data_IF_201847273052
#
_entry.id   IF_201847273052
#
_cell.length_a   1.000
_cell.length_b   1.000
_cell.length_c   1.000
_cell.angle_alpha   90.00
_cell.angle_beta   90.00
_cell.angle_gamma   90.00
#
_symmetry.space_group_name_H-M   'P 1'
#
loop_
_entity.id
_entity.type
_entity.pdbx_description
1 polymer ?
#
# COMPACT_ATOMS: atom_id res chain seq x y z
N UNK A 1 43.81 -28.79 -37.04
CA UNK A 1 42.28 -28.74 -36.31
C UNK A 1 42.40 -28.28 -34.75
N UNK A 2 41.22 -26.89 -34.83
CA UNK A 2 41.51 -26.37 -33.77
C UNK A 2 40.28 -26.56 -32.62
N UNK A 3 39.97 -27.03 -31.61
CA UNK A 3 38.97 -27.01 -31.03
C UNK A 3 37.87 -25.79 -30.52
N UNK A 4 36.80 -26.51 -30.77
CA UNK A 4 35.83 -25.42 -30.76
C UNK A 4 35.40 -25.48 -28.81
N UNK A 5 35.13 -24.09 -28.44
CA UNK A 5 34.75 -23.65 -26.97
C UNK A 5 33.33 -23.99 -26.49
N UNK A 6 34.09 -23.99 -25.09
CA UNK A 6 32.55 -24.22 -24.39
C UNK A 6 31.31 -23.38 -24.01
N UNK A 7 30.98 -22.75 -25.00
CA UNK A 7 30.27 -21.72 -24.90
C UNK A 7 29.04 -22.14 -24.92
N UNK A 8 28.23 -23.53 -25.55
CA UNK A 8 27.14 -24.29 -26.20
C UNK A 8 26.46 -24.54 -25.17
N UNK A 9 26.71 -24.74 -23.53
CA UNK A 9 26.17 -25.22 -22.58
C UNK A 9 25.08 -24.25 -22.04
N UNK A 10 25.35 -23.03 -21.98
CA UNK A 10 24.42 -22.01 -21.17
C UNK A 10 23.82 -20.91 -21.51
N UNK A 11 23.69 -21.07 -23.07
CA UNK A 11 22.78 -19.81 -24.04
C UNK A 11 21.46 -20.50 -23.99
N UNK A 12 21.55 -22.19 -24.50
CA UNK A 12 20.50 -22.53 -24.49
C UNK A 12 19.01 -22.20 -23.59
N UNK A 13 19.40 -22.75 -22.58
CA UNK A 13 18.10 -22.29 -21.02
C UNK A 13 17.83 -21.26 -20.97
N UNK A 14 18.84 -20.00 -21.12
CA UNK A 14 18.43 -18.98 -21.19
C UNK A 14 17.64 -17.93 -22.21
N UNK A 15 18.01 -18.42 -22.83
CA UNK A 15 16.65 -18.09 -24.06
C UNK A 15 15.36 -18.97 -24.20
N UNK A 16 15.13 -19.96 -23.60
CA UNK A 16 14.36 -21.02 -23.39
C UNK A 16 13.41 -19.88 -22.37
N UNK A 17 13.88 -19.59 -21.27
CA UNK A 17 13.36 -18.86 -20.27
C UNK A 17 13.10 -17.15 -20.65
N UNK A 18 14.02 -16.65 -21.89
CA UNK A 18 13.20 -15.03 -22.00
C UNK A 18 12.26 -15.62 -22.72
N UNK A 19 12.04 -16.41 -23.69
CA UNK A 19 10.85 -17.07 -24.68
C UNK A 19 9.55 -17.21 -23.91
N UNK A 20 9.91 -18.20 -22.72
CA UNK A 20 8.19 -18.23 -21.85
C UNK A 20 8.23 -16.69 -21.34
N UNK A 21 8.76 -15.87 -20.11
CA UNK A 21 8.22 -14.60 -20.29
C UNK A 21 7.66 -13.80 -20.90
N UNK A 22 8.13 -13.87 -22.70
CA UNK A 22 8.10 -13.03 -23.16
C UNK A 22 6.51 -13.68 -23.96
N UNK A 23 6.08 -15.10 -23.52
CA UNK A 23 4.89 -15.51 -23.81
C UNK A 23 3.97 -15.42 -22.56
N UNK A 24 4.08 -15.63 -21.48
CA UNK A 24 2.91 -14.87 -20.83
C UNK A 24 2.89 -13.46 -20.29
N UNK A 25 3.56 -12.60 -20.66
CA UNK A 25 3.43 -11.25 -20.46
C UNK A 25 2.43 -10.88 -21.58
N UNK A 26 1.47 -11.73 -22.75
CA UNK A 26 0.22 -11.31 -23.90
C UNK A 26 -1.20 -12.01 -23.18
N UNK A 27 -0.93 -13.06 -22.18
CA UNK A 27 -2.05 -13.61 -22.05
C UNK A 27 -2.72 -13.06 -20.77
N UNK A 28 -2.22 -12.15 -19.96
CA UNK A 28 -2.87 -11.37 -18.80
C UNK A 28 -3.46 -10.49 -18.99
N UNK A 29 -4.82 -10.14 -18.38
CA UNK A 29 -5.63 -9.28 -18.01
C UNK A 29 -5.04 -7.63 -17.72
N UNK A 30 -3.81 -7.80 -17.19
CA UNK A 30 -3.52 -6.94 -15.95
C UNK A 30 -2.09 -5.69 -16.88
N UNK A 31 -2.24 -5.88 -18.11
CA UNK A 31 -0.68 -4.83 -18.84
C UNK A 31 0.44 -5.45 -18.46
N UNK A 32 1.06 -4.56 -19.50
CA UNK A 32 2.69 -5.46 -19.83
C UNK A 32 3.84 -4.86 -18.52
N UNK A 33 4.67 -5.70 -18.34
CA UNK A 33 5.63 -5.58 -17.12
C UNK A 33 6.44 -4.84 -17.84
N UNK A 34 7.03 -3.93 -16.70
CA UNK A 34 8.64 -2.83 -17.15
C UNK A 34 9.27 -3.17 -17.40
N UNK A 35 10.02 -2.77 -19.18
CA UNK A 35 11.50 -3.10 -19.69
C UNK A 35 12.64 -3.22 -18.43
N UNK A 36 13.33 -4.20 -18.19
CA UNK A 36 14.58 -3.70 -17.52
C UNK A 36 15.48 -2.91 -18.64
N UNK A 37 15.45 -1.71 -18.30
CA UNK A 37 16.84 -1.14 -19.07
C UNK A 37 18.11 -1.62 -18.99
N UNK A 38 18.86 -1.70 -19.71
CA UNK A 38 20.53 -2.13 -19.77
C UNK A 38 21.16 -1.08 -19.22
N UNK A 39 21.51 -1.19 -18.08
CA UNK A 39 22.82 -0.45 -17.80
C UNK A 39 22.39 -0.29 -16.34
N UNK A 40 22.98 -1.73 -15.46
CA UNK A 40 23.66 -1.99 -13.96
C UNK A 40 24.63 -2.96 -13.91
N UNK A 41 25.46 -2.67 -13.84
CA UNK A 41 26.69 -3.16 -13.41
C UNK A 41 26.26 -5.13 -12.71
N UNK A 42 26.62 -5.94 -12.82
CA UNK A 42 26.88 -7.45 -12.19
C UNK A 42 27.27 -7.00 -10.81
N UNK A 43 26.68 -7.45 -9.78
CA UNK A 43 26.85 -7.70 -8.43
C UNK A 43 25.89 -7.10 -7.79
N UNK A 44 24.60 -8.19 -8.10
CA UNK A 44 23.74 -8.32 -7.33
C UNK A 44 23.71 -10.10 -7.20
N UNK A 45 23.46 -10.47 -6.05
CA UNK A 45 24.08 -11.63 -5.31
C UNK A 45 22.93 -13.20 -5.80
N UNK A 46 23.77 -13.82 -6.11
CA UNK A 46 23.64 -15.52 -6.67
C UNK A 46 22.43 -15.95 -5.33
N UNK A 47 22.45 -15.52 -4.28
CA UNK A 47 21.24 -15.87 -3.50
C UNK A 47 20.00 -16.11 -3.60
N UNK A 48 19.35 -14.61 -4.22
CA UNK A 48 17.58 -14.25 -4.58
C UNK A 48 17.57 -15.53 -6.02
N UNK A 49 18.66 -15.74 -6.80
CA UNK A 49 18.11 -17.02 -7.87
C UNK A 49 17.97 -18.74 -6.91
N UNK A 50 18.86 -18.86 -6.08
CA UNK A 50 18.61 -19.79 -5.24
C UNK A 50 17.34 -20.51 -4.75
N UNK A 51 17.28 -19.08 -4.05
CA UNK A 51 15.82 -19.31 -3.27
C UNK A 51 14.63 -19.20 -4.21
N UNK A 52 14.30 -19.08 -4.90
CA UNK A 52 13.14 -18.82 -6.22
C UNK A 52 13.18 -20.77 -6.50
N UNK A 53 14.33 -20.78 -6.81
CA UNK A 53 14.65 -22.18 -7.68
C UNK A 53 14.45 -23.49 -6.40
N UNK A 54 14.61 -23.11 -4.59
CA UNK A 54 13.81 -23.69 -4.22
C UNK A 54 12.69 -24.02 -3.84
N UNK A 55 12.19 -22.83 -3.48
CA UNK A 55 10.51 -22.74 -3.86
C UNK A 55 9.71 -23.58 -5.02
N UNK A 56 9.81 -23.63 -5.89
CA UNK A 56 9.81 -24.14 -7.57
C UNK A 56 9.38 -25.49 -7.36
N UNK A 57 10.59 -26.43 -6.47
CA UNK A 57 11.01 -27.26 -6.17
C UNK A 57 9.82 -27.76 -5.26
N UNK A 58 9.02 -27.26 -4.76
CA UNK A 58 8.40 -28.15 -3.52
C UNK A 58 6.92 -27.87 -4.13
N UNK A 59 6.04 -27.58 -5.10
CA UNK A 59 5.12 -27.75 -5.73
C UNK A 59 4.56 -29.28 -6.23
N UNK A 60 3.05 -29.68 -5.75
CA UNK A 60 2.86 -30.78 -6.86
C UNK A 60 2.60 -30.32 -8.07
N UNK A 61 2.57 -31.01 -9.50
CA UNK A 61 2.59 -31.02 -10.69
C UNK A 61 0.75 -31.06 -10.73
N UNK A 62 -0.16 -29.87 -11.61
CA UNK A 62 -1.22 -30.57 -12.00
C UNK A 62 -1.10 -29.58 -13.25
N UNK A 63 -1.69 -30.80 -14.39
CA UNK A 63 -1.25 -30.10 -15.18
C UNK A 63 -2.65 -28.98 -16.26
N UNK A 64 -2.04 -28.57 -17.52
CA UNK A 64 -3.07 -27.84 -18.18
C UNK A 64 -4.21 -27.79 -19.13
N UNK A 65 -5.78 -27.37 -18.88
CA UNK A 65 -6.54 -27.28 -19.47
C UNK A 65 -6.28 -26.66 -20.85
N UNK A 66 -6.80 -27.05 -22.30
CA UNK A 66 -7.39 -26.43 -23.22
C UNK A 66 -7.56 -27.37 -24.63
N UNK A 67 -9.06 -27.99 -24.41
CA UNK A 67 -9.41 -28.15 -26.01
C UNK A 67 -10.62 -29.14 -25.77
N UNK A 68 -12.08 -28.92 -26.11
CA UNK A 68 -12.93 -29.32 -26.81
C UNK A 68 -14.34 -28.60 -27.36
N UNK A 69 -14.01 -27.68 -27.96
CA UNK A 69 -15.06 -27.48 -28.79
C UNK A 69 -15.75 -28.92 -29.16
N UNK A 70 -17.58 -28.77 -29.09
CA UNK A 70 -18.36 -29.70 -29.26
C UNK A 70 -18.79 -31.28 -28.79
N UNK A 71 -19.93 -30.93 -28.78
CA UNK A 71 -21.47 -31.53 -29.01
C UNK A 71 -22.75 -31.75 -28.00
N UNK A 72 -23.58 -31.21 -28.34
CA UNK A 72 -24.87 -31.37 -28.38
C UNK A 72 -25.24 -31.80 -26.97
N UNK A 73 -26.23 -30.91 -26.81
CA UNK A 73 -27.60 -30.75 -26.00
C UNK A 73 -28.63 -32.35 -25.70
N UNK A 74 -28.50 -32.90 -24.26
CA UNK A 74 -29.57 -33.74 -24.26
C UNK A 74 -30.19 -32.75 -23.11
N UNK A 75 -31.25 -32.45 -23.15
CA UNK A 75 -32.41 -32.21 -22.14
C UNK A 75 -32.09 -32.88 -20.68
N UNK A 76 -32.28 -32.45 -19.72
CA UNK A 76 -32.41 -33.34 -18.26
C UNK A 76 -33.45 -32.94 -17.84
N UNK A 77 -34.02 -33.54 -17.53
CA UNK A 77 -35.72 -33.15 -16.44
C UNK A 77 -35.40 -32.43 -14.64
N UNK A 78 -36.05 -31.56 -14.74
CA UNK A 78 -35.87 -31.24 -13.23
C UNK A 78 -36.50 -32.31 -12.82
N UNK A 79 -35.73 -33.00 -12.29
CA UNK A 79 -36.48 -33.53 -11.04
C UNK A 79 -36.30 -32.94 -9.55
N UNK A 80 -37.29 -32.49 -8.75
CA UNK A 80 -36.91 -31.76 -7.63
C UNK A 80 -36.99 -32.71 -6.39
N UNK A 81 -35.92 -33.04 -5.98
CA UNK A 81 -35.52 -33.87 -4.66
C UNK A 81 -34.81 -32.50 -4.05
N UNK A 82 -35.43 -32.25 -3.02
CA UNK A 82 -34.83 -31.82 -1.84
C UNK A 82 -33.60 -32.41 -1.11
N UNK A 83 -32.67 -32.40 -1.84
CA UNK A 83 -31.39 -32.81 -0.94
C UNK A 83 -30.83 -31.66 -0.10
N UNK A 84 -31.12 -31.27 1.13
CA UNK A 84 -30.46 -31.16 2.59
C UNK A 84 -28.62 -31.27 2.05
N UNK A 85 -28.08 -30.22 1.66
CA UNK A 85 -27.10 -30.00 1.70
C UNK A 85 -26.32 -29.66 3.04
N UNK A 86 -26.03 -31.05 3.87
CA UNK A 86 -25.51 -31.25 4.94
C UNK A 86 -24.33 -30.59 4.98
N UNK A 87 -23.87 -29.40 5.74
CA UNK A 87 -23.59 -27.91 5.83
C UNK A 87 -22.03 -28.50 7.12
N UNK A 88 -21.78 -29.82 6.60
CA UNK A 88 -20.83 -30.56 7.62
C UNK A 88 -19.42 -30.01 7.92
N UNK A 89 -18.53 -29.36 6.64
CA UNK A 89 -17.60 -29.02 6.81
C UNK A 89 -17.68 -27.53 7.33
N UNK A 90 -16.92 -27.60 8.59
CA UNK A 90 -16.22 -26.90 9.39
C UNK A 90 -16.28 -25.65 8.74
N UNK A 91 -17.14 -24.46 8.14
CA UNK A 91 -16.27 -22.99 7.27
C UNK A 91 -14.87 -22.44 8.15
N UNK A 92 -14.37 -22.22 7.11
CA UNK A 92 -13.01 -22.31 7.84
C UNK A 92 -12.88 -20.81 8.37
N UNK A 93 -11.99 -20.20 9.59
CA UNK A 93 -12.09 -18.94 9.99
C UNK A 93 -10.66 -18.26 8.84
N UNK A 94 -11.33 -17.15 8.89
CA UNK A 94 -10.76 -15.65 7.98
C UNK A 94 -9.88 -15.13 9.30
N UNK A 95 -8.36 -14.79 8.74
CA UNK A 95 -7.66 -13.87 9.68
C UNK A 95 -7.10 -13.23 8.49
N UNK A 96 -7.20 -12.00 8.96
CA UNK A 96 -5.46 -10.74 8.37
C UNK A 96 -5.65 -9.91 9.22
N UNK A 97 -3.69 -9.85 9.44
CA UNK A 97 -2.91 -8.91 9.97
C UNK A 97 -2.36 -8.02 8.99
N UNK A 98 -2.33 -6.49 9.39
CA UNK A 98 -2.41 -5.64 8.67
C UNK A 98 -1.18 -4.58 9.81
N UNK A 99 -0.36 -4.59 8.99
CA UNK A 99 0.59 -3.22 9.95
C UNK A 99 1.01 -1.78 9.54
N UNK A 100 0.84 -0.72 9.99
CA UNK A 100 0.85 0.20 9.39
C UNK A 100 2.20 0.98 10.12
N UNK A 101 2.97 1.73 9.59
CA UNK A 101 4.07 2.54 9.91
C UNK A 101 3.68 4.32 9.29
N UNK A 102 4.12 5.22 10.22
CA UNK A 102 4.27 6.79 9.65
C UNK A 102 5.45 6.91 8.94
N UNK A 103 5.73 8.39 9.44
CA UNK A 103 6.23 9.33 8.45
C UNK A 103 8.15 8.63 9.13
N UNK A 104 8.67 8.35 8.28
CA UNK A 104 10.40 7.30 8.38
C UNK A 104 10.83 8.97 8.26
N UNK A 105 10.80 9.94 7.06
CA UNK A 105 11.94 10.66 6.94
C UNK A 105 13.18 10.14 7.22
N UNK A 106 13.90 9.68 6.08
CA UNK A 106 15.04 9.69 5.17
C UNK A 106 16.33 8.51 6.64
N UNK A 107 15.41 8.25 7.63
CA UNK A 107 15.95 7.13 8.51
C UNK A 107 15.62 5.47 8.35
N UNK A 108 16.80 5.09 7.91
CA UNK A 108 16.77 3.73 7.92
C UNK A 108 16.61 2.62 8.87
N UNK A 109 17.51 3.32 9.55
CA UNK A 109 18.01 2.58 10.79
C UNK A 109 16.76 2.39 12.05
N UNK A 110 16.35 3.35 11.88
CA UNK A 110 14.67 3.41 12.70
C UNK A 110 13.78 3.13 11.82
N UNK A 111 14.02 2.62 10.65
CA UNK A 111 12.63 1.93 9.66
C UNK A 111 13.02 0.46 10.36
N UNK A 112 14.17 0.24 9.63
CA UNK A 112 14.69 -1.02 10.19
C UNK A 112 14.19 -1.70 11.87
N UNK A 113 14.53 -0.70 12.48
CA UNK A 113 13.99 -1.46 14.13
C UNK A 113 12.29 -1.56 14.01
N UNK A 114 11.68 -0.87 13.68
CA UNK A 114 10.23 -0.51 13.69
C UNK A 114 9.47 -1.84 12.89
N UNK A 115 10.18 -1.76 11.43
CA UNK A 115 9.71 -3.03 10.64
C UNK A 115 10.05 -4.28 11.33
N UNK A 116 11.30 -4.15 12.11
CA UNK A 116 11.32 -5.80 12.62
C UNK A 116 10.76 -6.44 13.65
N UNK A 117 10.75 -5.15 14.55
CA UNK A 117 9.83 -5.19 15.81
C UNK A 117 7.78 -5.62 15.58
N UNK A 118 7.81 -5.19 14.12
CA UNK A 118 6.18 -5.04 14.14
C UNK A 118 6.18 -6.36 13.09
N UNK A 119 7.35 -7.34 13.10
CA UNK A 119 7.63 -8.11 12.38
C UNK A 119 6.93 -8.37 10.54
N UNK A 120 7.03 -7.21 9.93
CA UNK A 120 6.84 -6.65 8.54
C UNK A 120 8.58 -7.52 8.13
N UNK A 121 9.35 -7.16 8.57
CA UNK A 121 10.50 -7.79 8.39
C UNK A 121 11.45 -8.57 8.87
N UNK A 122 11.92 -9.81 8.39
CA UNK A 122 12.88 -10.81 9.47
C UNK A 122 13.99 -10.15 9.83
N UNK A 123 15.00 -10.75 10.64
CA UNK A 123 16.20 -10.48 11.13
C UNK A 123 17.37 -9.73 10.30
N UNK A 124 17.26 -9.86 8.77
CA UNK A 124 18.00 -10.02 7.68
C UNK A 124 17.93 -8.65 6.62
N UNK A 125 16.02 -8.12 7.41
CA UNK A 125 15.32 -7.18 6.78
C UNK A 125 14.68 -7.64 5.48
N UNK A 126 14.78 -8.98 5.06
CA UNK A 126 13.11 -9.29 4.09
C UNK A 126 12.10 -9.49 4.46
N UNK A 127 10.83 -9.32 3.77
CA UNK A 127 9.65 -8.93 3.96
C UNK A 127 9.42 -11.05 4.50
N UNK A 128 8.92 -10.74 5.91
CA UNK A 128 9.29 -12.37 7.21
C UNK A 128 7.69 -13.04 6.52
N UNK A 129 6.79 -12.61 5.43
CA UNK A 129 5.67 -13.40 5.63
C UNK A 129 4.85 -13.67 6.66
N UNK A 130 4.82 -12.98 7.43
CA UNK A 130 4.08 -12.75 8.65
C UNK A 130 2.98 -11.49 8.98
N UNK A 131 2.98 -11.09 8.10
CA UNK A 131 2.27 -10.12 8.02
C UNK A 131 1.18 -10.40 6.75
N UNK A 132 0.30 -10.04 6.47
CA UNK A 132 -0.56 -10.00 5.35
C UNK A 132 -0.41 -8.66 4.31
N UNK A 133 -0.40 -7.64 5.13
CA UNK A 133 -0.54 -6.43 4.53
C UNK A 133 0.29 -5.27 5.49
N UNK A 134 1.70 -4.61 4.62
CA UNK A 134 1.96 -3.46 5.16
C UNK A 134 1.58 -2.21 4.51
N UNK A 135 1.46 -1.43 5.48
CA UNK A 135 0.93 0.29 4.90
C UNK A 135 2.42 1.27 5.26
N UNK A 136 2.04 2.12 4.40
CA UNK A 136 3.71 3.05 5.02
C UNK A 136 2.76 4.11 4.27
N UNK A 137 2.54 5.22 5.22
CA UNK A 137 1.43 6.66 5.25
C UNK A 137 2.50 7.64 4.77
N UNK A 138 3.15 7.92 4.31
CA UNK A 138 4.18 9.06 3.32
C UNK A 138 4.98 9.41 4.09
N UNK A 139 5.62 10.56 3.86
CA UNK A 139 7.07 11.02 3.91
C UNK A 139 7.71 10.13 4.23
N UNK A 140 8.46 9.64 3.49
CA UNK A 140 10.01 8.44 3.55
C UNK A 140 11.12 9.61 3.65
N UNK A 141 10.72 10.41 2.28
CA UNK A 141 12.02 11.35 2.29
C UNK A 141 11.80 12.40 3.27
N UNK A 142 13.09 13.34 2.87
CA UNK A 142 13.72 14.33 3.69
C UNK A 142 14.03 14.30 4.81
N UNK A 143 14.89 14.99 5.50
CA UNK A 143 15.29 15.07 7.24
C UNK A 143 16.26 13.90 7.60
N UNK A 144 16.59 12.92 6.43
CA UNK A 144 17.47 11.79 6.96
C UNK A 144 18.54 12.04 5.36
N UNK A 145 19.16 11.25 5.32
CA UNK A 145 20.18 11.09 4.76
C UNK A 145 19.77 9.49 3.63
N UNK A 146 19.27 8.90 4.02
CA UNK A 146 18.61 7.02 3.59
C UNK A 146 18.43 7.01 2.43
N UNK A 147 17.99 8.77 1.84
CA UNK A 147 17.00 8.09 0.98
C UNK A 147 16.90 7.38 -0.17
N UNK A 148 17.94 7.26 -0.71
CA UNK A 148 17.97 5.70 -2.18
C UNK A 148 17.89 4.96 -1.26
N UNK A 149 19.00 4.54 -0.07
CA UNK A 149 18.60 3.18 0.42
C UNK A 149 17.29 2.62 0.75
N UNK A 150 16.75 3.41 1.34
CA UNK A 150 14.81 3.42 1.87
C UNK A 150 14.10 3.01 0.31
N UNK A 151 13.95 3.54 -0.29
CA UNK A 151 12.91 3.57 -1.31
C UNK A 151 13.62 2.19 -2.52
N UNK A 152 15.21 2.04 -2.34
CA UNK A 152 15.48 0.53 -2.86
C UNK A 152 15.30 -0.35 -2.46
N UNK A 153 15.41 -0.26 -0.26
CA UNK A 153 14.53 -1.44 0.18
C UNK A 153 13.12 -1.71 0.41
N UNK A 154 12.15 -0.58 0.06
CA UNK A 154 10.58 -0.62 0.32
C UNK A 154 10.50 -0.98 -1.77
N UNK A 155 11.46 -1.05 -2.72
CA UNK A 155 11.05 -1.51 -3.54
C UNK A 155 11.18 -3.06 -3.52
N UNK A 156 12.66 -3.52 -2.72
CA UNK A 156 12.55 -4.69 -2.88
C UNK A 156 11.52 -5.42 -2.00
N UNK A 157 10.99 -4.82 -0.59
CA UNK A 157 10.14 -5.54 0.15
C UNK A 157 8.82 -5.90 -0.77
N UNK A 158 8.60 -4.75 -1.56
CA UNK A 158 7.23 -4.74 -2.61
C UNK A 158 7.29 -6.39 -3.35
N UNK A 159 8.18 -6.32 -3.81
CA UNK A 159 8.35 -7.69 -4.58
C UNK A 159 8.42 -8.76 -3.61
N UNK A 160 9.15 -8.99 -2.65
CA UNK A 160 9.42 -10.07 -1.60
C UNK A 160 7.98 -10.48 -1.49
N UNK A 161 7.25 -9.19 -0.95
CA UNK A 161 5.50 -9.13 -0.39
C UNK A 161 5.09 -10.28 -1.45
N UNK A 162 4.38 -9.44 -2.57
CA UNK A 162 3.72 -10.10 -3.45
C UNK A 162 4.51 -11.33 -4.34
N UNK A 163 5.73 -12.09 -3.73
CA UNK A 163 5.97 -13.17 -3.88
C UNK A 163 5.47 -13.96 -2.87
N UNK A 164 5.25 -13.48 -1.89
CA UNK A 164 4.62 -14.63 -0.57
C UNK A 164 3.08 -14.27 -0.39
N UNK A 165 2.14 -13.70 -1.19
CA UNK A 165 1.05 -12.99 -1.15
C UNK A 165 0.76 -12.35 -0.37
N UNK A 166 1.68 -11.54 0.51
CA UNK A 166 1.78 -10.19 1.05
C UNK A 166 1.54 -9.41 0.14
N UNK A 167 0.89 -7.85 0.72
CA UNK A 167 0.90 -6.56 0.00
C UNK A 167 1.46 -5.46 0.77
N UNK A 168 2.33 -4.58 -0.39
CA UNK A 168 2.55 -3.04 0.36
C UNK A 168 2.26 -2.36 -0.26
N UNK A 169 1.12 -1.44 0.83
CA UNK A 169 0.78 -0.09 0.02
C UNK A 169 1.63 1.22 0.57
N UNK A 170 1.48 2.16 -0.45
CA UNK A 170 2.61 2.95 0.13
C UNK A 170 1.97 4.53 -0.25
N UNK A 171 1.86 5.21 0.33
CA UNK A 171 1.31 6.82 0.00
C UNK A 171 2.37 7.59 -0.17
N UNK A 172 1.96 8.43 -1.01
CA UNK A 172 2.50 9.78 -0.80
C UNK A 172 2.30 10.78 0.26
N UNK A 173 3.21 11.46 0.97
CA UNK A 173 3.20 12.18 2.13
C UNK A 173 3.24 13.75 1.22
N UNK A 174 3.59 14.21 2.19
CA UNK A 174 3.42 15.78 1.78
C UNK A 174 5.20 16.15 1.41
N UNK A 175 6.12 15.73 1.75
CA UNK A 175 7.35 15.61 1.72
C UNK A 175 7.91 14.97 0.42
N UNK A 176 6.80 13.95 0.03
CA UNK A 176 7.08 13.59 -1.66
C UNK A 176 6.64 14.59 -2.87
N UNK A 177 5.66 15.20 -2.03
CA UNK A 177 5.10 16.43 -3.25
C UNK A 177 5.56 17.48 -3.02
N UNK A 178 6.53 17.77 -1.85
CA UNK A 178 7.21 19.04 -1.96
C UNK A 178 8.53 18.54 -3.05
N UNK A 179 9.22 17.43 -2.92
CA UNK A 179 10.22 17.09 -3.78
C UNK A 179 10.16 17.06 -5.11
N UNK A 180 8.71 16.53 -5.71
CA UNK A 180 8.28 16.61 -6.60
C UNK A 180 8.11 18.17 -7.52
N UNK A 181 7.64 18.91 -6.38
CA UNK A 181 7.33 20.82 -6.94
C UNK A 181 8.82 21.49 -7.18
N UNK A 182 9.97 20.74 -6.37
CA UNK A 182 11.20 21.56 -6.29
C UNK A 182 11.26 22.28 -4.88
N UNK A 183 10.81 22.19 -4.07
CA UNK A 183 10.31 22.77 -2.74
C UNK A 183 11.36 21.52 -1.34
N UNK A 184 12.29 21.88 -1.35
CA UNK A 184 13.89 21.41 -0.71
C UNK A 184 14.17 21.87 0.50
N UNK A 185 13.01 22.91 1.26
CA UNK A 185 13.06 23.63 2.13
C UNK A 185 13.64 22.21 3.94
N UNK A 186 13.38 21.10 3.52
CA UNK A 186 13.82 20.20 4.33
C UNK A 186 14.85 18.92 3.75
N UNK A 187 15.25 19.35 3.16
CA UNK A 187 16.49 18.44 2.55
C UNK A 187 17.87 19.08 3.02
N UNK A 188 18.85 17.81 3.27
CA UNK A 188 20.23 18.38 3.73
C UNK A 188 20.75 18.69 2.69
N UNK A 189 22.22 19.38 2.92
CA UNK A 189 23.32 19.43 2.16
C UNK A 189 23.92 18.29 1.98
N UNK A 190 23.90 17.09 2.89
CA UNK A 190 24.34 15.66 2.79
C UNK A 190 23.90 14.70 2.39
N UNK A 191 22.11 14.45 2.11
CA UNK A 191 21.17 14.07 1.34
C UNK A 191 21.18 14.97 0.06
N UNK A 192 21.57 15.65 -0.41
CA UNK A 192 22.21 15.95 -1.94
C UNK A 192 23.60 15.54 -2.53
N UNK A 193 24.18 15.62 -1.62
CA UNK A 193 25.45 14.79 -2.15
C UNK A 193 25.15 12.82 -2.20
N UNK A 194 24.61 12.43 -1.52
CA UNK A 194 23.83 10.92 -2.08
C UNK A 194 23.37 10.54 -3.19
N UNK A 195 23.13 11.96 -3.61
CA UNK A 195 22.23 11.75 -5.37
C UNK A 195 23.69 12.17 -6.17
N UNK A 196 24.81 12.70 -6.11
CA UNK A 196 25.91 13.42 -6.41
C UNK A 196 25.94 14.70 -6.94
N UNK A 197 24.73 15.41 -7.16
CA UNK A 197 24.64 16.70 -7.44
C UNK A 197 23.08 17.18 -7.52
N UNK A 198 22.97 18.52 -7.46
CA UNK A 198 21.33 19.12 -7.36
C UNK A 198 21.09 18.44 -8.36
N UNK A 199 21.50 18.43 -9.82
CA UNK A 199 20.86 18.02 -11.08
C UNK A 199 20.50 16.67 -11.06
N UNK A 200 21.02 15.45 -10.73
CA UNK A 200 21.15 14.42 -10.39
C UNK A 200 19.84 14.06 -9.53
N UNK A 201 19.72 14.95 -8.24
CA UNK A 201 18.85 14.59 -7.27
C UNK A 201 17.38 15.31 -7.93
N UNK A 202 17.31 16.20 -8.43
CA UNK A 202 16.29 16.94 -9.12
C UNK A 202 16.26 15.98 -10.50
N UNK A 203 16.73 15.05 -11.43
CA UNK A 203 16.37 14.52 -12.17
C UNK A 203 15.65 13.10 -11.69
N UNK A 204 16.14 12.59 -10.30
CA UNK A 204 15.84 11.76 -9.44
C UNK A 204 14.44 11.40 -9.05
N UNK A 205 14.00 12.75 -8.51
CA UNK A 205 12.38 13.00 -7.81
C UNK A 205 11.46 13.71 -8.40
N UNK A 206 11.91 13.70 -9.99
CA UNK A 206 10.90 14.32 -10.85
C UNK A 206 10.98 13.57 -12.08
N UNK A 207 11.86 13.62 -12.89
CA UNK A 207 11.42 13.12 -14.45
C UNK A 207 12.55 11.16 -14.49
N UNK A 208 13.59 11.07 -13.13
CA UNK A 208 13.45 10.19 -12.97
C UNK A 208 13.28 8.43 -12.13
N UNK A 209 14.00 7.87 -11.63
CA UNK A 209 13.79 6.30 -10.91
C UNK A 209 12.94 7.22 -10.44
N UNK A 210 12.69 7.82 -8.88
CA UNK A 210 11.88 7.95 -7.37
C UNK A 210 10.86 8.30 -8.17
N UNK A 211 10.93 9.55 -8.86
CA UNK A 211 9.43 10.10 -9.22
C UNK A 211 8.73 9.06 -10.14
N UNK A 212 9.51 8.06 -11.15
CA UNK A 212 8.71 7.14 -11.41
C UNK A 212 8.12 5.86 -10.63
N UNK A 213 8.39 5.83 -9.94
CA UNK A 213 8.07 4.68 -8.76
C UNK A 213 6.69 5.70 -7.75
N UNK A 214 6.94 6.74 -7.69
CA UNK A 214 6.18 7.52 -6.76
C UNK A 214 4.42 7.29 -7.79
N UNK A 215 4.71 7.57 -9.15
CA UNK A 215 4.09 7.53 -9.96
C UNK A 215 2.80 6.34 -10.56
N UNK A 216 4.01 4.99 -10.17
CA UNK A 216 3.54 3.86 -10.50
C UNK A 216 2.94 2.90 -9.21
N UNK A 217 3.43 2.92 -8.26
CA UNK A 217 3.52 1.93 -6.62
C UNK A 217 2.95 2.56 -5.79
N UNK A 218 2.75 4.44 -5.56
CA UNK A 218 2.55 5.08 -4.59
C UNK A 218 0.91 5.74 -4.79
N UNK A 219 0.23 5.67 -3.84
CA UNK A 219 -1.27 6.12 -4.09
C UNK A 219 -1.41 7.77 -2.72
N UNK A 220 -2.29 8.56 -2.79
CA UNK A 220 -2.12 9.52 -2.10
C UNK A 220 -3.48 9.68 -0.79
N UNK A 221 -4.58 8.38 -0.84
CA UNK A 221 -5.04 7.89 0.01
C UNK A 221 -5.87 6.64 -0.67
N UNK A 222 -5.48 5.69 -0.23
CA UNK A 222 -6.03 4.06 0.43
C UNK A 222 -6.98 3.91 1.33
N UNK A 223 -7.80 2.36 0.35
CA UNK A 223 -8.80 2.21 0.92
C UNK A 223 -8.14 0.33 1.26
N UNK A 224 -8.63 -0.07 2.49
CA UNK A 224 -8.09 -1.39 2.36
C UNK A 224 -9.32 -1.93 2.98
N UNK A 225 -9.84 -2.78 2.49
CA UNK A 225 -10.66 -3.65 2.98
C UNK A 225 -10.45 -4.78 3.89
N UNK A 226 -10.77 -5.03 5.00
CA UNK A 226 -10.59 -6.49 6.24
C UNK A 226 -11.00 -7.50 5.85
N UNK A 227 -11.80 -8.07 4.52
CA UNK A 227 -11.98 -8.97 4.00
C UNK A 227 -12.26 -8.94 2.50
N UNK A 228 -11.72 -10.36 2.01
CA UNK A 228 -11.62 -10.09 0.16
C UNK A 228 -13.27 -9.99 -0.97
N UNK A 229 -13.81 -10.35 0.09
CA UNK A 229 -15.60 -9.53 -0.28
C UNK A 229 -15.69 -8.37 -0.69
N UNK A 230 -15.01 -8.06 -0.29
CA UNK A 230 -15.15 -6.00 -0.60
C UNK A 230 -14.28 -5.92 -1.63
N UNK A 231 -13.55 -6.71 -1.98
CA UNK A 231 -12.62 -6.47 -2.92
C UNK A 231 -10.58 -6.28 -2.32
N UNK A 232 -9.73 -6.02 -3.43
CA UNK A 232 -8.37 -6.27 -3.02
C UNK A 232 -8.29 -4.54 -2.81
N UNK A 233 -6.93 -4.07 -1.66
CA UNK A 233 -6.83 -2.55 -1.77
C UNK A 233 -7.36 -1.69 -2.94
N UNK A 234 -7.79 -0.93 -2.07
CA UNK A 234 -8.37 0.52 -3.22
C UNK A 234 -9.58 0.36 -3.70
N UNK A 235 -10.43 -0.84 -3.80
CA UNK A 235 -11.51 -1.23 -4.38
C UNK A 235 -12.56 0.19 -3.92
N UNK A 236 -12.86 0.85 -5.15
CA UNK A 236 -13.82 1.94 -4.82
C UNK A 236 -15.19 1.89 -3.71
N UNK A 237 -15.25 2.81 -3.21
CA UNK A 237 -16.72 2.87 -2.20
C UNK A 237 -17.31 3.91 -2.43
N UNK A 238 -18.58 4.10 -3.24
CA UNK A 238 -19.44 2.76 -3.71
C UNK A 238 -18.20 2.06 -5.10
N UNK A 239 -18.30 0.84 -5.24
CA UNK A 239 -18.18 0.10 -5.88
C UNK A 239 -18.56 0.71 -7.46
N UNK A 240 -17.82 -0.09 -7.98
CA UNK A 240 -18.22 0.29 -9.56
C UNK A 240 -19.98 -0.68 -9.85
N UNK A 241 -20.68 0.12 -10.65
CA UNK A 241 -21.81 -0.64 -10.95
C UNK A 241 -21.59 -1.70 -11.33
N UNK A 242 -22.78 -3.21 -10.92
CA UNK A 242 -21.96 -3.92 -11.43
C UNK A 242 -21.30 -4.48 -11.10
N UNK A 243 -20.28 -3.97 -10.74
CA UNK A 243 -18.89 -4.99 -9.95
C UNK A 243 -19.13 -6.15 -9.41
N UNK A 244 -18.68 -7.21 -8.76
CA UNK A 244 -18.69 -8.16 -8.24
C UNK A 244 -18.27 -8.07 -7.08
N UNK A 245 -17.89 -6.97 -6.33
CA UNK A 245 -17.81 -6.72 -5.09
C UNK A 245 -18.92 -5.63 -4.34
N UNK A 246 -20.21 -5.44 -5.58
CA UNK A 246 -21.29 -4.41 -4.98
C UNK A 246 -22.10 -5.06 -4.17
N UNK A 247 -22.29 -6.90 -4.17
CA UNK A 247 -23.33 -7.27 -2.72
C UNK A 247 -22.11 -6.78 -1.62
N UNK A 248 -21.05 -7.37 -1.56
CA UNK A 248 -20.66 -7.05 0.09
C UNK A 248 -20.67 -5.48 0.46
N UNK A 249 -20.41 -4.41 -0.57
CA UNK A 249 -20.34 -3.15 -0.33
C UNK A 249 -21.14 -2.50 0.15
N UNK A 250 -22.59 -3.57 0.07
CA UNK A 250 -23.85 -3.00 0.12
C UNK A 250 -24.66 -3.34 1.35
N UNK A 251 -23.68 -4.64 1.71
CA UNK A 251 -23.82 -5.43 3.28
C UNK A 251 -23.53 -4.69 4.57
N UNK A 252 -23.64 -5.94 5.36
CA UNK A 252 -23.15 -5.37 6.94
C UNK A 252 -21.84 -5.41 6.99
N UNK A 253 -20.94 -6.21 5.70
CA UNK A 253 -19.37 -5.64 5.65
C UNK A 253 -18.92 -5.05 4.94
N UNK A 254 -20.39 -3.63 4.72
CA UNK A 254 -19.41 -3.06 3.90
C UNK A 254 -18.89 -1.84 4.24
N UNK A 255 -18.74 -1.61 5.14
CA UNK A 255 -17.11 -0.62 6.09
C UNK A 255 -16.46 -1.32 6.58
N UNK A 256 -16.01 -2.60 6.48
CA UNK A 256 -14.89 -3.43 7.41
C UNK A 256 -13.85 -3.27 6.20
N UNK A 257 -13.01 -1.77 6.22
CA UNK A 257 -12.00 -0.93 5.45
C UNK A 257 -11.94 0.09 6.72
N UNK A 258 -10.32 -0.10 6.40
CA UNK A 258 -9.72 1.30 6.72
C UNK A 258 -9.59 2.05 5.67
N UNK A 259 -9.51 3.54 5.96
CA UNK A 259 -8.71 4.53 5.14
C UNK A 259 -7.42 5.04 5.59
N UNK A 260 -6.28 4.87 5.00
CA UNK A 260 -5.28 6.05 4.99
C UNK A 260 -5.17 6.85 4.26
N UNK A 261 -4.07 7.76 4.90
CA UNK A 261 -3.90 9.00 4.38
C UNK A 261 -2.68 9.04 5.40
N UNK A 262 -1.74 10.50 4.43
CA UNK A 262 -0.93 10.70 4.81
C UNK A 262 -1.44 12.24 5.97
N UNK A 263 -1.78 13.05 5.74
CA UNK A 263 -2.52 14.08 5.85
C UNK A 263 -4.05 13.77 7.06
N UNK A 264 -4.80 13.62 6.32
CA UNK A 264 -6.24 13.70 6.74
C UNK A 264 -7.24 13.75 5.89
N UNK A 265 -8.56 13.11 5.92
CA UNK A 265 -9.84 13.32 5.13
C UNK A 265 -10.60 14.40 5.94
N UNK A 266 -10.47 15.84 5.44
CA UNK A 266 -10.96 16.76 5.71
C UNK A 266 -12.58 16.63 5.25
N UNK A 267 -13.62 17.19 6.36
CA UNK A 267 -15.21 16.97 6.42
C UNK A 267 -15.45 17.41 5.08
N UNK A 268 -15.13 18.75 4.98
CA UNK A 268 -15.47 19.32 3.70
C UNK A 268 -14.68 19.04 2.40
N UNK A 269 -13.95 18.64 2.67
CA UNK A 269 -13.15 17.99 1.19
C UNK A 269 -13.94 17.06 -0.04
N UNK A 270 -13.84 17.42 -1.01
CA UNK A 270 -15.19 17.51 -2.04
C UNK A 270 -15.25 15.85 -2.57
N UNK A 271 -13.71 15.47 -2.48
CA UNK A 271 -13.59 14.46 -4.00
C UNK A 271 -12.89 13.22 -2.56
N UNK A 272 -14.22 12.60 -1.62
CA UNK A 272 -14.26 12.38 -0.71
C UNK A 272 -15.06 10.42 -1.80
N UNK A 273 -15.32 10.68 -2.69
CA UNK A 273 -16.04 9.60 -3.38
C UNK A 273 -16.30 10.20 -4.91
N UNK A 274 -15.86 8.37 -5.51
CA UNK A 274 -15.61 7.37 -5.04
C UNK A 274 -14.30 7.31 -4.41
N UNK A 275 -14.20 6.45 -2.96
CA UNK A 275 -12.78 6.40 -2.55
C UNK A 275 -12.19 5.18 -2.33
N UNK A 276 -11.06 5.06 -2.96
CA UNK A 276 -9.88 6.10 -3.06
C UNK A 276 -9.74 7.06 -4.31
N UNK A 277 -10.36 6.69 -5.08
CA UNK A 277 -10.07 6.78 -6.86
C UNK A 277 -10.63 8.14 -6.95
N UNK A 278 -11.38 8.94 -6.69
CA UNK A 278 -11.52 10.25 -6.92
C UNK A 278 -10.53 11.24 -6.49
N UNK A 279 -9.65 10.50 -5.35
CA UNK A 279 -8.59 11.32 -4.87
C UNK A 279 -7.36 11.20 -5.64
N UNK A 280 -7.34 9.79 -6.13
CA UNK A 280 -6.05 9.34 -6.62
C UNK A 280 -5.74 9.71 -8.08
N UNK A 281 -7.02 10.30 -9.12
CA UNK A 281 -6.96 10.48 -10.27
C UNK A 281 -6.89 11.97 -10.09
N UNK A 282 -7.20 12.68 -9.29
CA UNK A 282 -6.48 13.73 -8.96
C UNK A 282 -4.85 14.24 -9.09
N UNK A 283 -4.39 13.11 -7.90
CA UNK A 283 -3.47 13.16 -7.68
C UNK A 283 -2.20 12.71 -8.88
N UNK A 284 -2.87 11.77 -9.15
CA UNK A 284 -1.98 11.18 -10.65
C UNK A 284 -1.93 12.63 -11.91
N UNK A 285 -2.73 12.74 -11.81
CA UNK A 285 -3.14 14.18 -13.25
C UNK A 285 -2.15 15.41 -12.49
N UNK A 286 -2.01 15.42 -11.41
CA UNK A 286 -1.09 16.78 -10.92
C UNK A 286 0.88 16.30 -10.80
N UNK A 287 0.58 14.78 -10.40
CA UNK A 287 2.05 13.93 -10.59
C UNK A 287 2.36 14.72 -11.73
N UNK A 288 1.46 13.55 -12.74
CA UNK A 288 1.91 13.99 -14.42
C UNK A 288 2.10 15.29 -14.71
N UNK A 289 1.34 16.01 -13.94
CA UNK A 289 1.86 17.78 -14.63
C UNK A 289 3.33 18.40 -14.03
N UNK A 290 3.39 18.08 -12.63
CA UNK A 290 4.91 17.97 -12.42
C UNK A 290 5.96 17.05 -13.14
N UNK A 291 5.62 16.46 -13.24
CA UNK A 291 6.62 16.04 -14.34
C UNK A 291 6.73 16.20 -15.55
N UNK A 292 6.09 16.47 -16.24
CA UNK A 292 6.21 16.84 -17.63
C UNK A 292 6.53 18.68 -17.95
N UNK A 293 6.83 19.36 -16.67
CA UNK A 293 7.64 20.81 -16.63
C UNK A 293 9.06 20.67 -17.55
N UNK A 294 8.91 21.46 -18.54
CA UNK A 294 10.10 21.48 -19.24
C UNK A 294 10.07 23.05 -19.40
N UNK A 295 11.13 23.54 -18.99
CA UNK A 295 12.28 22.78 -18.11
C UNK A 295 11.84 22.39 -16.64
N UNK A 296 12.67 21.82 -16.23
CA UNK A 296 12.65 21.67 -14.56
C UNK A 296 12.49 22.84 -13.75
N UNK A 297 11.74 23.73 -12.90
CA UNK A 297 12.47 25.22 -12.24
C UNK A 297 13.30 24.52 -11.32
N UNK A 298 14.31 25.88 -10.94
CA UNK A 298 15.57 25.25 -9.92
C UNK A 298 14.71 25.39 -8.86
N UNK A 299 15.57 24.17 -7.58
CA UNK A 299 14.74 23.74 -6.66
C UNK A 299 15.03 25.07 -5.26
N UNK A 300 13.85 25.05 -4.93
CA UNK A 300 13.89 25.97 -3.55
C UNK A 300 14.05 25.37 -2.22
N UNK A 301 15.18 25.82 -1.34
CA UNK A 301 15.95 27.63 -1.62
C UNK A 301 17.07 26.85 -2.45
N UNK A 302 18.30 27.84 -2.73
CA UNK A 302 17.81 29.08 -2.55
C UNK A 302 17.16 30.07 -3.68
N UNK A 303 16.44 29.34 -4.34
CA UNK A 303 15.49 29.83 -5.67
C UNK A 303 14.52 30.35 -5.20
N UNK A 304 13.42 30.61 -6.01
CA UNK A 304 12.21 30.95 -5.27
C UNK A 304 11.05 29.96 -5.64
N UNK A 305 10.65 30.09 -4.53
CA UNK A 305 9.28 28.71 -4.45
C UNK A 305 8.83 28.56 -5.93
N UNK A 306 8.93 27.28 -6.44
CA UNK A 306 8.50 27.10 -7.83
C UNK A 306 6.79 26.86 -7.70
N UNK A 307 6.04 26.86 -6.81
CA UNK A 307 4.50 26.53 -6.81
C UNK A 307 4.32 25.06 -7.58
N UNK A 308 2.69 25.33 -7.96
CA UNK A 308 2.17 24.25 -8.64
C UNK A 308 1.98 24.55 -10.15
N UNK A 309 2.25 23.42 -11.31
CA UNK A 309 2.56 23.81 -12.93
C UNK A 309 0.91 24.88 -13.24
N UNK A 310 1.49 25.59 -13.97
CA UNK A 310 0.68 26.00 -15.03
C UNK A 310 -0.76 25.03 -15.99
N UNK A 311 -1.29 24.84 -15.29
CA UNK A 311 -2.76 24.79 -16.06
C UNK A 311 -3.06 23.44 -15.09
N UNK A 312 -2.61 24.21 -13.46
CA UNK A 312 -3.34 23.96 -12.04
C UNK A 312 -5.10 23.78 -12.22
N UNK A 313 -5.49 22.60 -11.87
CA UNK A 313 -6.89 22.79 -11.16
C UNK A 313 -7.12 23.29 -10.47
N UNK A 314 -8.72 23.79 -9.37
CA UNK A 314 -9.01 23.75 -8.69
C UNK A 314 -8.57 22.73 -7.55
N UNK A 315 -9.47 21.54 -8.04
CA UNK A 315 -9.01 20.18 -7.57
C UNK A 315 -7.55 19.87 -6.95
N UNK A 316 -6.60 20.01 -8.19
CA UNK A 316 -5.40 19.79 -8.35
C UNK A 316 -4.75 20.12 -7.17
N UNK A 317 -4.99 21.74 -7.39
CA UNK A 317 -4.55 22.75 -6.06
C UNK A 317 -4.98 22.52 -4.84
N UNK A 318 -6.51 22.03 -4.43
CA UNK A 318 -6.88 21.87 -2.96
C UNK A 318 -6.45 20.95 -2.40
N UNK A 319 -5.68 19.48 -3.80
CA UNK A 319 -5.18 18.16 -3.17
C UNK A 319 -4.01 18.80 -2.64
N UNK A 320 -3.31 19.45 -3.03
CA UNK A 320 -2.22 20.20 -2.05
C UNK A 320 -2.23 21.38 -1.36
N UNK A 321 -3.75 21.50 -0.89
CA UNK A 321 -4.17 22.90 0.02
C UNK A 321 -4.18 22.43 1.47
N UNK A 322 -4.08 23.01 2.48
CA UNK A 322 -4.00 23.16 3.74
C UNK A 322 -5.50 21.87 4.32
N UNK A 323 -6.42 22.28 3.51
CA UNK A 323 -7.56 21.16 3.59
C UNK A 323 -7.59 19.46 2.81
N UNK A 324 -6.59 19.69 2.11
CA UNK A 324 -6.19 18.34 1.44
C UNK A 324 -5.41 17.18 2.06
N UNK A 325 -5.75 16.01 1.93
CA UNK A 325 -5.58 15.34 2.04
C UNK A 325 -4.05 14.96 2.57
N UNK A 326 -2.92 15.72 2.24
CA UNK A 326 -1.79 15.58 2.70
C UNK A 326 -1.09 16.52 3.97
N UNK A 327 -2.31 17.87 3.98
CA UNK A 327 -1.73 18.79 4.76
C UNK A 327 -2.29 18.80 6.08
N UNK A 328 -3.77 17.88 5.84
CA UNK A 328 -4.63 18.26 6.84
C UNK A 328 -4.96 17.59 8.54
N UNK A 329 -4.80 18.64 9.30
CA UNK A 329 -4.28 18.29 10.79
C UNK A 329 -4.98 18.36 11.50
N UNK A 330 -7.00 18.91 11.50
CA UNK A 330 -8.02 18.80 12.16
C UNK A 330 -7.98 17.66 12.75
N UNK A 331 -7.97 16.59 12.36
CA UNK A 331 -8.27 15.11 13.34
C UNK A 331 -7.25 15.27 14.09
N UNK A 332 -5.55 15.83 14.56
CA UNK A 332 -5.21 15.86 15.35
C UNK A 332 -5.15 17.04 16.34
N UNK A 333 -5.85 18.17 15.74
CA UNK A 333 -5.38 19.50 16.36
C UNK A 333 -6.74 20.42 17.18
N UNK A 334 -7.60 19.46 16.08
CA UNK A 334 -8.75 20.19 16.84
C UNK A 334 -9.51 19.39 17.94
N UNK A 335 -10.40 19.84 19.00
CA UNK A 335 -11.25 19.73 20.12
C UNK A 335 -11.83 18.13 19.65
N UNK A 336 -11.80 17.33 20.36
CA UNK A 336 -12.44 15.97 20.51
C UNK A 336 -14.02 15.77 19.95
N UNK A 337 -14.63 16.92 20.91
CA UNK A 337 -15.90 17.10 20.58
C UNK A 337 -16.57 17.22 19.49
N UNK A 338 -15.55 18.00 18.83
CA UNK A 338 -15.91 18.52 17.53
C UNK A 338 -15.66 17.75 16.43
N UNK A 339 -14.40 16.90 15.93
CA UNK A 339 -14.08 16.12 15.07
C UNK A 339 -14.78 14.55 15.31
N UNK A 340 -14.99 14.23 16.68
CA UNK A 340 -16.24 12.94 17.18
C UNK A 340 -17.30 13.62 16.50
N UNK A 341 -18.19 14.32 16.26
CA UNK A 341 -19.33 14.85 15.44
C UNK A 341 -19.05 14.56 14.45
N UNK A 342 -18.03 14.82 13.13
CA UNK A 342 -18.07 15.14 12.57
C UNK A 342 -17.58 13.98 11.63
N UNK A 343 -16.53 13.28 12.14
CA UNK A 343 -16.08 11.42 11.87
C UNK A 343 -16.80 10.92 10.73
N UNK A 344 -17.57 10.36 11.37
CA UNK A 344 -18.59 9.43 10.84
C UNK A 344 -19.51 9.82 9.40
N UNK A 345 -19.20 11.07 9.43
CA UNK A 345 -19.97 11.65 7.91
C UNK A 345 -18.64 11.35 6.80
N UNK A 346 -17.39 11.44 7.31
CA UNK A 346 -16.33 10.75 6.19
C UNK A 346 -16.39 9.36 6.45
N UNK A 347 -16.60 8.52 7.36
CA UNK A 347 -16.24 7.31 7.33
C UNK A 347 -17.32 6.87 6.42
N UNK A 348 -18.23 7.48 6.73
CA UNK A 348 -19.85 7.05 5.81
C UNK A 348 -19.44 7.07 4.21
N UNK A 349 -18.85 8.39 3.94
CA UNK A 349 -18.49 8.43 2.57
C UNK A 349 -17.42 7.33 1.72
N UNK A 350 -16.63 7.35 2.97
CA UNK A 350 -15.23 6.11 2.46
C UNK A 350 -15.66 4.81 2.44
N UNK A 351 -16.49 4.77 3.25
CA UNK A 351 -17.12 3.23 3.52
C UNK A 351 -16.27 2.42 4.09
N UNK A 352 -15.54 2.63 5.43
CA UNK A 352 -14.52 2.78 6.20
C UNK A 352 -15.21 3.09 7.56
N UNK A 353 -14.35 2.27 8.70
CA UNK A 353 -14.81 1.96 9.86
C UNK A 353 -14.21 3.16 10.37
N UNK A 354 -12.55 3.15 10.17
CA UNK A 354 -11.23 4.09 10.57
C UNK A 354 -10.77 4.31 9.58
N UNK A 355 -10.11 5.58 9.88
CA UNK A 355 -9.18 6.67 9.26
C UNK A 355 -7.91 6.24 10.16
N UNK A 356 -7.05 5.94 8.85
CA UNK A 356 -5.36 6.29 10.28
C UNK A 356 -4.92 6.83 9.13
N UNK A 357 -4.04 7.83 9.96
CA UNK A 357 -3.15 8.99 9.15
C UNK A 357 -1.59 9.45 10.04
N UNK A 358 -0.96 9.78 9.40
CA UNK A 358 0.58 10.02 9.90
C UNK A 358 0.40 11.54 9.83
N UNK A 359 1.76 12.33 9.56
CA UNK A 359 1.75 13.82 9.55
C UNK A 359 2.45 14.70 10.63
N UNK A 360 1.52 14.41 11.43
CA UNK A 360 1.22 15.03 12.61
C UNK A 360 1.90 14.36 14.06
N UNK A 361 2.33 14.64 14.48
CA UNK A 361 3.66 13.49 15.09
C UNK A 361 3.18 14.01 16.51
N UNK A 362 3.07 12.78 17.28
CA UNK A 362 2.64 12.45 18.57
C UNK A 362 4.17 11.93 19.30
N UNK A 363 5.41 12.65 19.71
CA UNK A 363 6.58 12.36 20.09
C UNK A 363 6.22 10.88 20.97
N UNK A 364 5.42 10.99 21.77
CA UNK A 364 5.13 9.51 23.14
C UNK A 364 4.37 8.70 22.00
N UNK A 365 3.37 8.53 21.68
CA UNK A 365 2.34 7.36 21.11
C UNK A 365 1.13 7.87 20.06
N UNK A 366 0.83 6.46 19.88
CA UNK A 366 0.12 6.35 18.94
C UNK A 366 -1.21 7.27 19.45
N UNK A 367 -2.10 7.93 18.78
CA UNK A 367 -3.20 8.62 19.42
C UNK A 367 -5.05 7.45 18.58
N UNK A 368 -5.50 7.01 19.13
CA UNK A 368 -6.54 7.25 19.05
C UNK A 368 -7.86 8.02 19.76
N UNK A 369 -8.45 8.20 18.94
CA UNK A 369 -9.69 9.65 18.85
C UNK A 369 -11.09 8.81 18.39
N UNK A 370 -11.82 9.42 19.08
CA UNK A 370 -13.11 8.82 18.60
C UNK A 370 -13.97 7.52 19.25
N UNK A 371 -13.62 7.01 20.09
CA UNK A 371 -13.58 5.35 19.68
C UNK A 371 -12.54 4.58 19.17
N UNK A 372 -11.27 4.73 18.67
CA UNK A 372 -10.47 4.56 17.55
C UNK A 372 -10.91 4.94 16.39
N UNK A 373 -11.93 5.90 16.06
CA UNK A 373 -12.57 6.11 14.34
C UNK A 373 -11.29 6.71 13.63
N UNK A 374 -10.60 7.74 14.50
CA UNK A 374 -9.39 8.25 14.19
C UNK A 374 -7.96 7.71 14.77
N UNK A 375 -7.50 7.17 13.81
CA UNK A 375 -5.87 6.60 14.27
C UNK A 375 -4.78 7.37 13.81
N UNK A 376 -3.77 8.59 15.02
CA UNK A 376 -3.13 8.69 14.34
C UNK A 376 -1.52 8.46 14.46
N UNK A 377 -0.80 8.34 13.68
CA UNK A 377 0.48 6.95 13.72
C UNK A 377 1.49 7.63 13.85
N UNK A 378 2.15 8.95 13.33
CA UNK A 378 3.04 9.49 13.27
C UNK A 378 3.83 9.71 14.86
N UNK A 379 4.75 8.77 15.41
CA UNK A 379 5.47 9.26 16.78
C UNK A 379 6.66 9.88 16.46
N UNK A 380 6.97 10.35 15.49
CA UNK A 380 8.24 11.00 14.90
C UNK A 380 9.36 10.36 15.10
N UNK A 381 9.17 9.09 14.66
CA UNK A 381 10.14 7.79 14.54
C UNK A 381 11.53 7.91 14.05
N UNK A 382 11.86 9.07 13.35
CA UNK A 382 13.00 9.76 12.53
C UNK A 382 13.86 10.10 13.75
N UNK A 383 15.14 9.86 13.77
CA UNK A 383 16.34 10.50 14.83
C UNK A 383 16.16 11.99 14.48
N UNK A 384 15.52 12.54 13.30
CA UNK A 384 15.04 13.95 13.31
C UNK A 384 14.17 15.01 14.07
N UNK A 385 13.27 13.62 14.87
CA UNK A 385 12.49 13.99 16.03
C UNK A 385 13.01 13.86 17.26
N UNK A 386 12.84 12.26 17.52
CA UNK A 386 13.57 11.82 18.48
C UNK A 386 12.33 11.21 19.23
N UNK A 387 10.76 10.68 18.37
CA UNK A 387 10.00 10.08 18.82
C UNK A 387 9.89 8.70 19.57
N UNK A 388 9.19 8.16 20.09
CA UNK A 388 8.91 6.74 20.19
C UNK A 388 8.65 5.96 18.95
N UNK A 389 9.89 5.09 18.67
CA UNK A 389 9.78 3.85 17.65
C UNK A 389 8.02 3.22 17.68
N UNK A 390 7.41 3.52 16.68
CA UNK A 390 6.22 2.49 17.20
C UNK A 390 5.42 1.91 15.46
N UNK A 391 4.24 1.37 15.85
CA UNK A 391 4.04 0.71 14.64
C UNK A 391 2.68 0.26 14.88
N UNK A 392 1.68 0.76 13.74
CA UNK A 392 0.22 -0.02 14.13
C UNK A 392 -0.05 -1.41 13.81
N UNK A 393 -0.98 -1.92 14.96
CA UNK A 393 -1.00 -3.65 14.12
C UNK A 393 -2.98 -3.05 14.46
N UNK A 394 -3.27 -4.12 13.19
CA UNK A 394 -4.72 -4.50 13.12
C UNK A 394 -4.52 -6.13 13.15
N UNK A 395 -5.46 -6.87 13.96
CA UNK A 395 -5.69 -7.90 13.52
C UNK A 395 -7.51 -8.69 13.38
N UNK A 396 -7.66 -8.64 12.31
CA UNK A 396 -9.03 -9.10 11.85
C UNK A 396 -9.02 -10.15 11.45
N UNK A 397 -10.54 -10.71 12.23
CA UNK A 397 -10.72 -11.92 12.53
C UNK A 397 -12.52 -12.45 11.75
N UNK A 398 -12.65 -13.48 11.26
CA UNK A 398 -14.03 -13.61 10.87
C UNK A 398 -14.15 -15.37 11.10
N UNK A 399 -14.71 -15.73 12.23
CA UNK A 399 -14.63 -16.77 13.12
C UNK A 399 -16.34 -17.80 12.45
N UNK A 400 -16.45 -18.52 11.93
CA UNK A 400 -17.86 -19.30 12.51
C UNK A 400 -18.81 -19.70 13.45
N UNK A 401 -19.75 -18.95 13.38
CA UNK A 401 -20.39 -19.32 15.22
C UNK A 401 -20.98 -20.84 14.68
N UNK A 402 -20.97 -21.30 15.44
CA UNK A 402 -22.18 -23.10 15.88
C UNK A 402 -23.44 -22.71 15.48
N UNK A 403 -24.13 -23.00 14.68
CA UNK A 403 -25.64 -22.99 14.34
C UNK A 403 -26.14 -21.96 13.28
N UNK A 404 -24.92 -21.54 12.59
CA UNK A 404 -25.06 -20.40 11.48
C UNK A 404 -24.32 -19.06 11.83
N UNK A 405 -23.93 -18.07 11.03
CA UNK A 405 -23.80 -16.76 11.53
C UNK A 405 -21.82 -16.74 11.72
N UNK A 406 -21.49 -15.82 11.65
CA UNK A 406 -20.29 -15.56 11.74
C UNK A 406 -19.99 -14.44 12.90
N UNK A 407 -18.78 -14.50 14.05
CA UNK A 407 -18.35 -13.49 14.87
C UNK A 407 -17.24 -12.90 13.85
N UNK A 408 -17.42 -11.68 13.90
CA UNK A 408 -16.84 -10.49 13.05
C UNK A 408 -15.82 -9.95 14.24
N UNK A 409 -14.19 -10.00 14.79
CA UNK A 409 -13.42 -9.25 15.80
C UNK A 409 -12.10 -8.38 14.86
N UNK A 410 -12.31 -6.90 15.69
CA UNK A 410 -11.28 -6.21 15.08
C UNK A 410 -10.23 -5.93 16.41
N UNK A 411 -9.41 -6.11 16.61
CA UNK A 411 -7.82 -5.51 17.71
C UNK A 411 -7.05 -4.89 16.94
N UNK A 412 -7.03 -3.73 17.54
CA UNK A 412 -5.75 -2.82 17.06
C UNK A 412 -4.84 -2.08 17.97
N UNK A 413 -3.67 -2.41 18.17
CA UNK A 413 -2.52 -2.12 18.92
C UNK A 413 -1.88 -0.96 18.83
N UNK A 414 -0.83 0.01 19.54
CA UNK A 414 0.33 0.63 19.06
C UNK A 414 1.20 -0.34 19.76
N UNK A 415 2.67 -0.72 18.43
CA UNK A 415 3.25 -1.76 18.88
C UNK A 415 4.77 -0.42 19.58
N UNK A 416 5.54 -0.97 20.18
CA UNK A 416 6.85 0.07 20.14
C UNK A 416 7.97 -1.09 20.80
N UNK A 417 8.96 -0.18 20.25
CA UNK A 417 10.17 -0.63 20.36
C UNK A 417 10.97 -0.67 22.16
N UNK A 418 10.57 0.24 23.03
CA UNK A 418 10.83 0.66 23.96
C UNK A 418 10.18 0.66 25.10
N UNK A 419 8.78 0.58 24.86
CA UNK A 419 7.54 0.48 26.23
C UNK A 419 6.76 -0.33 25.79
N UNK A 420 5.47 -1.11 26.37
CA UNK A 420 4.78 -1.77 26.40
C UNK A 420 3.92 -1.48 25.12
N UNK A 421 3.38 -2.88 24.62
CA UNK A 421 2.31 -2.42 23.63
C UNK A 421 0.97 -2.24 23.82
N UNK A 422 0.29 -0.98 23.34
CA UNK A 422 -0.96 -0.51 24.17
C UNK A 422 -2.36 -0.64 23.36
N UNK A 423 -3.25 -1.49 23.95
CA UNK A 423 -4.61 -1.76 22.81
C UNK A 423 -5.18 -0.68 22.99
N UNK A 424 -5.77 -0.26 21.60
CA UNK A 424 -6.04 0.95 21.19
C UNK A 424 -7.42 0.98 21.13
N UNK A 425 -7.61 -0.26 20.50
CA UNK A 425 -9.16 -1.11 20.38
C UNK A 425 -9.40 -2.36 20.15
N UNK A 426 -10.56 -2.69 20.53
CA UNK A 426 -11.20 -4.25 20.37
C UNK A 426 -13.03 -4.08 20.20
N UNK A 427 -13.43 -4.47 18.78
CA UNK A 427 -14.85 -4.44 18.36
C UNK A 427 -15.09 -5.75 17.76
N UNK A 428 -16.09 -6.61 18.18
CA UNK A 428 -16.73 -7.76 17.99
C UNK A 428 -17.79 -7.43 18.01
N UNK A 429 -18.64 -8.02 16.73
CA UNK A 429 -19.95 -7.96 16.25
C UNK A 429 -20.23 -9.48 15.40
N UNK A 430 -21.21 -9.71 15.96
CA UNK A 430 -22.20 -11.01 15.61
C UNK A 430 -23.35 -10.47 14.11
N UNK A 431 -22.93 -11.39 13.17
CA UNK A 431 -23.82 -12.00 12.14
C UNK A 431 -24.01 -12.50 12.00
N UNK A 432 -25.43 -12.43 10.82
CA UNK A 432 -26.19 -13.78 10.78
C UNK A 432 -25.48 -14.65 9.28
N UNK A 433 -26.34 -15.71 9.26
CA UNK A 433 -25.95 -16.43 8.29
C UNK A 433 -25.99 -16.20 6.93
N UNK A 434 -26.83 -15.25 6.67
CA UNK A 434 -26.89 -14.59 5.27
C UNK A 434 -26.48 -13.26 5.13
N UNK A 435 -25.56 -12.91 5.89
CA UNK A 435 -24.92 -11.16 6.05
C UNK A 435 -23.92 -11.27 5.33
N UNK A 436 -23.02 -12.26 5.26
CA UNK A 436 -21.64 -12.64 3.71
C UNK A 436 -21.71 -13.03 2.47
N UNK A 437 -23.16 -13.56 2.19
CA UNK A 437 -23.38 -14.26 1.01
C UNK A 437 -24.15 -14.00 0.19
#
# INVERSE_FOLDING_TARGET
MPRLSTVAFVALPLLVLSLAYFAQSYASPLGPAPHLGSGLGLSIAFSSLVNYAQAAMQAPFGAPQEALLGTQHPKEQVDNEDSEVTINEPRPRFTRRIVAVGDIHGDLINAGRVLQMAGVVDEDGNWSGSVDVFVQTGDIIDRGDDTVELFEWMEELREQAHGMGGVMVSLLGNHEWMNAIGDWRYVYPSEIETFGSISARQKAVTTGWLGNIWASNYTTAARLPLHNLLGPPNTDYPPAEGSVYARANAGPLSHAAFSFVHGGLAPMYPNLQPFPSAINNISSSLLHKLRSRSPQPPPHPPHAYPGLPAGTTREEARLYGGDGPLWYRGWADEDESKICARVDQVLQKTGTRRMVMGHTPNLQNIVARCGGKVLIIDTGISHAYGGALSALSIEYTLEPVKGGGWKEQEVVKALYAEQEDELLVTATRELGEGDLW
#
